data_IF_335556486105
#
_entry.id   IF_335556486105
#
_cell.length_a   1.000
_cell.length_b   1.000
_cell.length_c   1.000
_cell.angle_alpha   90.00
_cell.angle_beta   90.00
_cell.angle_gamma   90.00
#
_symmetry.space_group_name_H-M   'P 1'
#
loop_
_entity.id
_entity.type
_entity.pdbx_description
1 polymer ?
#
# COMPACT_ATOMS: atom_id res chain seq x y z
N UNK A 1 13.73 -14.78 -11.01
CA UNK A 1 14.13 -13.72 -11.45
C UNK A 1 12.64 -12.81 -10.40
N UNK A 2 11.48 -13.31 -10.54
CA UNK A 2 10.55 -12.43 -9.93
C UNK A 2 10.25 -13.39 -7.97
N UNK A 3 10.87 -13.68 -7.92
CA UNK A 3 11.19 -14.68 -6.29
C UNK A 3 12.01 -13.91 -5.71
N UNK A 4 13.45 -13.65 -6.34
CA UNK A 4 14.29 -12.61 -6.39
C UNK A 4 13.84 -11.46 -5.30
N UNK A 5 13.26 -10.79 -5.90
CA UNK A 5 12.61 -9.40 -5.37
C UNK A 5 12.41 -9.59 -4.23
N UNK A 6 11.19 -10.75 -3.93
CA UNK A 6 10.25 -11.07 -2.46
C UNK A 6 11.19 -11.23 -1.53
N UNK A 7 12.46 -12.08 -1.81
CA UNK A 7 13.07 -12.67 -0.91
C UNK A 7 14.07 -11.31 -0.41
N UNK A 8 14.37 -10.15 -1.01
CA UNK A 8 15.73 -9.83 -1.12
C UNK A 8 14.78 -8.38 -0.32
N UNK A 9 13.20 -8.11 -0.66
CA UNK A 9 12.51 -7.14 0.39
C UNK A 9 12.45 -7.64 1.78
N UNK A 10 12.11 -9.58 1.62
CA UNK A 10 12.28 -10.32 3.03
C UNK A 10 13.39 -9.90 4.06
N UNK A 11 14.98 -10.42 3.41
CA UNK A 11 16.09 -10.03 3.81
C UNK A 11 16.10 -8.44 4.31
N UNK A 12 15.84 -7.81 3.53
CA UNK A 12 16.28 -5.97 4.14
C UNK A 12 15.09 -5.94 5.14
N UNK A 13 13.85 -6.72 5.61
CA UNK A 13 13.28 -6.13 6.51
C UNK A 13 13.34 -6.52 8.11
N UNK A 14 12.93 -5.56 8.86
CA UNK A 14 13.24 -5.75 10.22
C UNK A 14 12.72 -7.14 11.11
N UNK A 15 13.28 -8.37 10.91
CA UNK A 15 12.69 -9.34 11.67
C UNK A 15 12.18 -9.31 13.28
N UNK A 16 12.86 -8.38 13.84
CA UNK A 16 12.89 -8.47 15.29
C UNK A 16 11.27 -7.12 15.93
N UNK A 17 11.09 -6.44 14.39
CA UNK A 17 9.81 -5.69 14.62
C UNK A 17 8.52 -6.68 14.56
N UNK A 18 7.27 -7.20 15.73
CA UNK A 18 6.26 -7.34 14.97
C UNK A 18 5.42 -6.49 14.53
N UNK A 19 4.34 -6.76 13.52
CA UNK A 19 3.59 -5.66 12.79
C UNK A 19 4.10 -4.64 12.00
N UNK A 20 3.11 -3.85 11.17
CA UNK A 20 4.04 -2.53 9.98
C UNK A 20 2.95 -1.72 10.51
N UNK A 21 3.13 -0.41 10.35
CA UNK A 21 2.37 0.90 10.11
C UNK A 21 2.60 0.78 8.32
N UNK A 22 1.46 1.62 8.33
CA UNK A 22 0.76 1.88 6.65
C UNK A 22 0.84 3.87 7.02
N UNK A 23 2.24 4.33 6.59
CA UNK A 23 1.73 6.04 6.41
C UNK A 23 0.70 7.00 5.26
N UNK A 24 0.32 5.89 4.61
CA UNK A 24 -0.74 6.26 4.37
C UNK A 24 -2.33 6.51 4.88
N UNK A 25 -2.44 5.46 5.70
CA UNK A 25 -3.36 5.45 6.83
C UNK A 25 -3.32 6.28 7.93
N UNK A 26 -1.87 6.79 8.32
CA UNK A 26 -1.54 7.89 9.30
C UNK A 26 -1.78 9.46 8.43
N UNK A 27 -1.57 9.72 7.60
CA UNK A 27 -2.30 10.98 7.27
C UNK A 27 -3.34 11.22 6.51
N UNK A 28 -4.07 9.65 6.09
CA UNK A 28 -5.90 9.79 5.82
C UNK A 28 -6.18 10.39 7.35
N UNK A 29 -5.96 10.04 8.47
CA UNK A 29 -6.49 10.19 9.69
C UNK A 29 -6.39 11.63 10.07
N UNK A 30 -5.07 12.11 9.62
CA UNK A 30 -4.73 13.59 9.52
C UNK A 30 -5.28 14.87 8.52
N UNK A 31 -6.09 13.63 7.33
CA UNK A 31 -6.40 14.66 6.38
C UNK A 31 -5.22 15.39 5.87
N UNK A 32 -4.19 15.33 5.76
CA UNK A 32 -2.94 15.84 5.05
C UNK A 32 -2.59 14.42 3.50
N UNK A 33 -1.93 15.39 3.23
CA UNK A 33 -1.57 14.68 2.00
C UNK A 33 -0.40 14.01 2.44
N UNK A 34 -0.21 12.75 1.38
CA UNK A 34 0.88 11.27 1.67
C UNK A 34 2.23 12.27 1.55
N UNK A 35 3.15 11.78 1.93
CA UNK A 35 4.45 12.41 2.01
C UNK A 35 5.47 11.25 0.96
N UNK A 36 6.01 11.71 0.47
CA UNK A 36 7.29 10.33 -0.33
C UNK A 36 7.66 9.58 0.77
N UNK A 37 7.41 8.27 0.46
CA UNK A 37 7.58 7.23 1.25
C UNK A 37 9.68 7.29 2.05
N UNK A 38 10.28 8.20 0.79
CA UNK A 38 11.64 8.18 0.76
C UNK A 38 12.31 9.64 1.82
N UNK A 39 11.04 10.49 1.83
CA UNK A 39 11.05 11.43 3.14
C UNK A 39 10.58 11.21 4.33
N UNK A 40 9.51 10.31 4.65
CA UNK A 40 9.01 9.77 5.86
C UNK A 40 10.38 8.84 6.31
N UNK A 41 10.73 8.25 5.44
CA UNK A 41 11.71 7.26 6.12
C UNK A 41 13.38 7.84 6.90
N UNK A 42 13.92 8.83 5.54
CA UNK A 42 14.45 9.86 6.20
C UNK A 42 14.19 10.56 7.38
N UNK A 43 12.82 11.13 7.61
CA UNK A 43 12.62 11.82 8.92
C UNK A 43 13.10 10.42 10.21
N UNK A 44 12.69 9.06 9.74
CA UNK A 44 12.94 7.68 11.30
C UNK A 44 14.62 8.12 11.48
N UNK A 45 15.35 8.15 10.28
CA UNK A 45 16.56 7.44 10.18
C UNK A 45 17.27 8.43 10.58
N UNK A 46 16.95 9.96 10.24
CA UNK A 46 17.45 11.10 10.96
C UNK A 46 17.36 11.02 12.50
N UNK A 47 16.21 10.79 13.11
CA UNK A 47 16.00 10.36 14.45
C UNK A 47 16.88 9.48 15.01
N UNK A 48 17.70 8.62 15.17
CA UNK A 48 17.89 7.51 14.89
C UNK A 48 17.87 6.36 14.83
N UNK A 49 16.15 6.07 14.34
CA UNK A 49 15.44 5.27 14.69
C UNK A 49 15.38 4.08 12.92
N UNK A 50 15.21 2.67 13.34
CA UNK A 50 15.45 2.09 12.37
C UNK A 50 13.83 1.82 11.49
N UNK A 51 14.14 1.75 10.33
CA UNK A 51 13.10 1.75 9.68
C UNK A 51 13.42 0.85 8.17
N UNK A 52 12.58 0.00 8.17
CA UNK A 52 12.22 -0.97 6.43
C UNK A 52 10.51 -1.28 6.24
N UNK A 53 11.19 -1.63 4.89
CA UNK A 53 9.62 -1.79 4.34
C UNK A 53 9.08 -3.27 4.68
N UNK A 54 7.69 -3.52 4.65
CA UNK A 54 7.34 -4.79 4.49
C UNK A 54 7.17 -5.58 3.27
N UNK A 55 7.55 -7.37 3.25
CA UNK A 55 7.27 -7.51 2.05
C UNK A 55 5.52 -7.92 2.02
N UNK A 56 4.55 -7.51 2.84
CA UNK A 56 3.54 -8.02 3.48
C UNK A 56 2.48 -6.40 2.17
N UNK A 57 3.14 -5.42 2.12
CA UNK A 57 2.43 -4.52 1.64
C UNK A 57 3.77 -3.20 1.26
N UNK A 58 3.35 -2.67 0.26
CA UNK A 58 4.45 -1.70 -0.51
C UNK A 58 4.47 -0.21 0.34
N UNK A 59 2.99 -0.16 1.36
CA UNK A 59 3.00 1.48 1.69
C UNK A 59 3.22 1.22 2.94
N UNK A 60 3.31 -0.43 3.23
CA UNK A 60 4.05 -0.39 5.29
C UNK A 60 5.36 -0.13 5.34
N UNK A 61 5.34 0.47 6.96
CA UNK A 61 6.52 0.84 7.54
C UNK A 61 6.72 0.08 8.62
N UNK A 62 7.77 -1.04 8.51
CA UNK A 62 8.65 -0.83 10.14
C UNK A 62 9.65 -0.61 10.55
N UNK A 63 9.39 0.10 12.00
CA UNK A 63 9.70 0.98 12.55
C UNK A 63 10.15 0.58 14.26
N UNK A 64 11.32 0.90 14.73
CA UNK A 64 11.11 0.33 16.10
C UNK A 64 10.76 1.90 16.97
N UNK A 65 10.51 3.15 15.93
CA UNK A 65 10.26 4.30 17.12
C UNK A 65 8.77 4.40 17.22
N UNK A 66 8.47 4.73 18.56
CA UNK A 66 7.79 4.67 19.05
C UNK A 66 6.22 5.84 18.39
N UNK A 67 4.84 4.94 18.55
CA UNK A 67 3.44 5.57 18.23
C UNK A 67 3.55 6.82 18.10
N UNK A 68 4.25 7.66 19.36
CA UNK A 68 4.01 9.12 19.78
C UNK A 68 4.86 9.56 18.30
N UNK A 69 6.71 9.32 17.92
CA UNK A 69 7.11 10.26 16.83
C UNK A 69 6.36 9.86 15.89
N UNK A 70 5.52 8.85 15.43
CA UNK A 70 5.03 8.66 14.25
C UNK A 70 4.10 10.03 13.64
N UNK A 71 3.19 10.07 14.88
CA UNK A 71 2.39 10.95 15.25
C UNK A 71 2.83 12.14 15.09
N UNK A 72 4.00 12.76 15.61
CA UNK A 72 5.04 14.32 15.02
C UNK A 72 5.18 14.25 13.58
N UNK A 73 5.77 13.00 13.41
CA UNK A 73 5.89 13.46 11.80
C UNK A 73 4.27 13.62 10.92
N UNK A 74 3.04 12.76 11.27
CA UNK A 74 2.20 13.37 10.74
C UNK A 74 1.59 14.93 10.85
N UNK A 75 2.14 15.25 12.61
CA UNK A 75 1.72 16.63 12.52
C UNK A 75 2.46 17.56 11.89
N UNK A 76 3.62 17.11 11.70
CA UNK A 76 4.85 18.00 11.08
C UNK A 76 4.35 18.27 9.27
N UNK A 77 3.84 17.08 9.46
CA UNK A 77 3.88 16.78 7.40
C UNK A 77 2.35 18.09 7.34
N UNK A 78 1.46 17.88 8.04
CA UNK A 78 0.42 18.50 8.37
C UNK A 78 0.66 19.67 8.36
N UNK A 79 1.30 20.52 9.29
CA UNK A 79 1.83 22.02 9.46
C UNK A 79 2.27 22.47 8.20
N UNK A 80 3.08 21.35 7.68
CA UNK A 80 3.66 22.05 6.24
C UNK A 80 2.68 21.99 5.68
N UNK A 81 1.78 21.30 5.46
CA UNK A 81 0.23 21.29 4.06
C UNK A 81 -0.40 22.30 4.70
N UNK A 82 -0.04 22.88 5.56
CA UNK A 82 -1.28 24.19 5.99
C UNK A 82 -2.42 23.76 6.49
N UNK A 83 -2.90 22.35 7.13
CA UNK A 83 -3.68 21.51 7.48
C UNK A 83 -4.24 22.27 9.23
N UNK A 84 -5.32 22.86 9.34
CA UNK A 84 -5.88 23.58 10.22
C UNK A 84 -6.96 22.46 11.11
N UNK A 85 -7.03 22.37 12.17
CA UNK A 85 -7.69 21.86 12.80
C UNK A 85 -9.52 22.18 12.59
N UNK A 86 -9.82 23.34 12.51
CA UNK A 86 -11.00 23.81 11.69
C UNK A 86 -11.71 23.05 11.10
N UNK A 87 -11.43 22.15 9.94
CA UNK A 87 -12.03 21.30 9.37
C UNK A 87 -11.96 20.32 9.43
N UNK A 88 -11.63 19.84 11.18
CA UNK A 88 -12.30 19.04 11.63
C UNK A 88 -13.72 18.27 12.60
N UNK A 89 -14.68 17.85 12.18
CA UNK A 89 -15.58 17.79 13.41
C UNK A 89 -14.87 17.57 14.90
N UNK A 90 -15.57 18.02 15.76
CA UNK A 90 -14.97 17.83 17.24
C UNK A 90 -14.55 16.00 17.78
N UNK A 91 -15.93 15.52 17.23
CA UNK A 91 -15.91 13.58 17.47
C UNK A 91 -14.55 12.82 16.77
N UNK A 92 -13.61 13.87 15.81
CA UNK A 92 -12.52 13.39 14.63
C UNK A 92 -11.34 12.96 15.76
N UNK A 93 -11.30 12.01 15.25
CA UNK A 93 -9.30 11.34 16.25
C UNK A 93 -8.47 12.30 15.58
N UNK A 94 -8.26 12.76 14.28
CA UNK A 94 -7.69 13.74 13.72
C UNK A 94 -7.42 15.01 14.24
N UNK A 95 -8.51 15.64 14.64
CA UNK A 95 -8.74 17.03 16.11
C UNK A 95 -7.53 17.13 16.82
N UNK A 96 -7.84 15.75 17.30
CA UNK A 96 -7.47 15.05 18.93
C UNK A 96 -5.65 15.52 18.43
N UNK A 97 -5.48 14.64 17.79
CA UNK A 97 -3.71 14.21 16.84
C UNK A 97 -3.53 15.38 16.86
N UNK A 98 -4.04 16.19 16.14
CA UNK A 98 -3.29 17.75 15.54
C UNK A 98 -3.23 18.60 16.96
N UNK A 99 -4.46 18.53 17.29
CA UNK A 99 -3.82 20.12 19.20
C UNK A 99 -3.06 19.12 19.95
N UNK A 100 -2.14 18.00 19.87
CA UNK A 100 -1.22 17.68 20.23
C UNK A 100 0.03 18.51 19.88
N UNK A 101 0.80 18.99 21.00
CA UNK A 101 2.30 19.51 20.69
C UNK A 101 3.20 18.17 20.24
N UNK A 102 4.13 18.69 19.52
CA UNK A 102 5.44 18.40 18.85
C UNK A 102 5.98 18.18 19.72
N UNK A 103 6.46 17.19 20.33
CA UNK A 103 7.45 16.36 21.07
C UNK A 103 8.43 16.63 20.54
N UNK A 104 8.84 16.03 19.30
CA UNK A 104 10.35 15.41 19.04
C UNK A 104 10.76 16.61 17.61
N UNK A 105 11.79 16.71 17.69
CA UNK A 105 12.49 17.27 16.27
C UNK A 105 12.37 16.52 15.18
N UNK A 106 11.65 16.50 13.90
CA UNK A 106 11.95 16.08 13.09
C UNK A 106 11.90 16.92 11.73
N UNK A 107 13.43 15.95 10.89
CA UNK A 107 14.17 16.46 9.91
C UNK A 107 13.55 15.76 8.64
N UNK A 108 13.21 16.07 7.69
CA UNK A 108 13.06 15.55 6.13
C UNK A 108 13.96 15.79 5.59
N UNK A 109 15.70 15.93 5.57
CA UNK A 109 16.98 15.89 4.77
C UNK A 109 16.65 14.52 4.28
N UNK A 110 16.97 14.29 3.07
CA UNK A 110 17.54 13.23 2.93
C UNK A 110 18.59 12.10 3.30
N UNK A 111 17.94 11.15 3.71
CA UNK A 111 19.50 10.34 4.67
C UNK A 111 19.93 9.29 3.75
N UNK A 112 21.23 8.72 3.31
CA UNK A 112 21.74 8.24 2.28
C UNK A 112 21.41 6.61 2.49
N UNK A 113 20.77 6.20 3.12
CA UNK A 113 20.45 4.67 4.00
C UNK A 113 18.65 4.73 3.84
N UNK A 114 18.40 5.79 3.75
CA UNK A 114 16.32 5.77 3.28
C UNK A 114 16.30 5.05 1.83
N UNK A 115 17.24 5.79 0.83
CA UNK A 115 17.06 4.21 -0.27
C UNK A 115 17.15 3.14 0.02
N UNK A 116 16.11 1.75 -0.26
CA UNK A 116 16.69 0.36 -0.34
C UNK A 116 17.38 0.40 -1.46
N UNK A 117 18.35 -1.09 -0.67
CA UNK A 117 19.21 -1.40 -1.79
C UNK A 117 18.40 -2.48 -3.04
N UNK A 118 17.04 -2.93 -2.75
CA UNK A 118 15.92 -3.42 -3.66
C UNK A 118 15.57 -2.26 -4.48
N UNK A 119 15.46 -1.37 -4.30
CA UNK A 119 15.04 -0.57 -5.01
C UNK A 119 16.27 0.22 -6.05
N UNK A 120 17.61 0.40 -5.44
CA UNK A 120 19.04 0.57 -6.10
C UNK A 120 18.53 -0.21 -7.20
N UNK A 121 18.77 -1.59 -6.60
CA UNK A 121 18.76 -2.78 -7.60
C UNK A 121 17.94 -3.46 -9.32
N UNK A 122 17.37 -2.36 -8.73
CA UNK A 122 15.24 -1.96 -9.79
C UNK A 122 14.65 -3.45 -9.70
N UNK A 123 14.72 -4.51 -8.53
CA UNK A 123 14.25 -5.27 -8.33
C UNK A 123 12.81 -6.06 -8.19
N UNK A 124 12.00 -6.43 -8.53
CA UNK A 124 10.50 -6.40 -8.94
C UNK A 124 10.10 -6.79 -7.35
N UNK A 125 9.87 -6.15 -6.65
CA UNK A 125 9.47 -6.25 -4.75
C UNK A 125 8.15 -6.80 -4.45
N UNK A 126 7.06 -6.16 -5.59
CA UNK A 126 5.35 -6.70 -5.50
C UNK A 126 5.18 -7.24 -6.79
N UNK A 127 4.68 -8.28 -6.69
CA UNK A 127 3.76 -8.64 -8.09
C UNK A 127 2.79 -8.03 -8.46
N UNK A 128 2.87 -7.07 -9.46
CA UNK A 128 2.00 -6.27 -10.09
C UNK A 128 0.65 -7.22 -10.47
N UNK A 129 -0.58 -7.03 -10.18
CA UNK A 129 -1.76 -7.67 -10.29
C UNK A 129 -1.43 -7.35 -11.81
N UNK A 130 -1.41 -8.78 -12.38
CA UNK A 130 -1.64 -8.87 -14.06
C UNK A 130 -3.23 -8.36 -14.58
N UNK A 131 -3.73 -6.86 -15.13
CA UNK A 131 -4.55 -6.39 -15.21
C UNK A 131 -5.95 -7.10 -15.49
N UNK A 132 -6.77 -6.26 -16.36
CA UNK A 132 -8.26 -6.36 -16.47
C UNK A 132 -8.99 -7.58 -16.04
N UNK A 133 -8.25 -9.01 -16.42
CA UNK A 133 -8.93 -10.08 -16.48
C UNK A 133 -8.84 -11.16 -15.47
N UNK A 134 -7.96 -10.97 -14.42
CA UNK A 134 -7.39 -12.08 -13.67
C UNK A 134 -8.18 -12.26 -12.53
N UNK A 135 -9.74 -12.03 -12.49
CA UNK A 135 -10.76 -12.40 -11.92
C UNK A 135 -11.16 -13.84 -12.13
N UNK A 136 -11.81 -14.36 -11.29
CA UNK A 136 -12.80 -15.70 -11.99
C UNK A 136 -13.19 -15.19 -13.55
N UNK A 137 -13.32 -15.73 -14.44
CA UNK A 137 -14.00 -15.40 -15.45
C UNK A 137 -15.14 -15.94 -15.30
N UNK A 138 -16.02 -14.71 -15.90
CA UNK A 138 -17.43 -14.50 -15.68
C UNK A 138 -18.05 -16.80 -16.48
N UNK A 139 -19.31 -17.34 -15.38
CA UNK A 139 -19.87 -18.30 -15.69
C UNK A 139 -19.95 -18.57 -16.94
N UNK A 140 -19.58 -19.23 -17.91
CA UNK A 140 -20.24 -19.61 -19.45
C UNK A 140 -21.67 -19.74 -19.30
N UNK A 141 -22.01 -18.70 -20.28
CA UNK A 141 -23.23 -18.20 -20.60
C UNK A 141 -23.46 -19.73 -21.65
N UNK A 142 -24.88 -20.47 -21.80
CA UNK A 142 -24.97 -21.42 -22.73
C UNK A 142 -25.45 -20.36 -24.08
N UNK A 143 -24.65 -21.15 -25.14
CA UNK A 143 -24.95 -20.70 -26.11
C UNK A 143 -26.31 -21.18 -26.52
N UNK A 144 -27.35 -20.15 -27.18
CA UNK A 144 -28.60 -20.71 -27.70
C UNK A 144 -28.62 -21.02 -28.77
N UNK A 145 -27.29 -21.43 -29.84
CA UNK A 145 -27.09 -21.80 -31.03
C UNK A 145 -27.39 -23.17 -30.82
N UNK A 146 -27.80 -24.22 -30.16
CA UNK A 146 -27.73 -25.29 -30.36
C UNK A 146 -29.38 -26.00 -31.11
N UNK A 147 -30.04 -25.14 -31.08
CA UNK A 147 -31.42 -25.41 -32.07
C UNK A 147 -31.49 -25.67 -33.65
N UNK A 148 -30.14 -25.51 -34.30
CA UNK A 148 -29.68 -25.84 -35.67
C UNK A 148 -28.62 -26.20 -35.77
N UNK A 149 -28.11 -27.16 -34.69
CA UNK A 149 -27.00 -28.94 -35.08
C UNK A 149 -28.12 -29.62 -35.26
N UNK A 150 -28.28 -29.98 -36.39
CA UNK A 150 -29.43 -30.97 -36.66
C UNK A 150 -28.95 -32.52 -36.58
N UNK A 151 -29.70 -33.11 -35.28
CA UNK A 151 -29.51 -34.36 -35.93
C UNK A 151 -30.63 -34.73 -37.13
N UNK A 152 -29.93 -34.96 -38.09
CA UNK A 152 -30.48 -35.61 -39.79
C UNK A 152 -31.39 -36.64 -39.28
N UNK A 153 -32.32 -36.82 -39.25
CA UNK A 153 -33.11 -37.62 -39.50
C UNK A 153 -34.00 -37.69 -40.48
N UNK A 154 -33.38 -39.08 -41.46
CA UNK A 154 -33.92 -39.12 -42.92
C UNK A 154 -35.33 -39.19 -42.57
N UNK A 155 -36.10 -37.96 -43.76
CA UNK A 155 -37.63 -37.97 -44.63
C UNK A 155 -37.68 -39.46 -44.84
N UNK A 156 -38.31 -40.44 -44.09
CA UNK A 156 -38.88 -41.37 -44.57
C UNK A 156 -40.56 -40.83 -45.52
N UNK A 157 -40.27 -41.19 -46.90
CA UNK A 157 -41.37 -40.51 -47.28
C UNK A 157 -42.18 -42.44 -47.65
N UNK A 158 -43.17 -42.65 -47.12
CA UNK A 158 -44.14 -43.20 -47.76
C UNK A 158 -45.75 -42.87 -48.10
N UNK A 159 -45.97 -43.06 -48.95
CA UNK A 159 -47.54 -42.19 -49.42
C UNK A 159 -48.19 -43.99 -49.53
N UNK A 160 -49.23 -44.48 -48.99
CA UNK A 160 -50.28 -44.79 -49.69
C UNK A 160 -51.27 -44.97 -48.41
#
# INVERSE_FOLDING_TARGET
LRTVGVLSVIAEELPDIPLYYEYDQLMHVVKSAVPKAVDFRSALMNAGYRCSISHCNPKAIKTDAPTSFLWDIARTVAKNNNVTSDRFTEECAGKIILEQEIKHEITFRLHPEALEKSKMDSLLRFQQSKGKNMGPKAKTKGSVSSIRAGFQLPLQSEKK
#
